data_IF_095988179329
#
_entry.id   IF_095988179329
#
_cell.length_a   1.000
_cell.length_b   1.000
_cell.length_c   1.000
_cell.angle_alpha   90.00
_cell.angle_beta   90.00
_cell.angle_gamma   90.00
#
_symmetry.space_group_name_H-M   'P 1'
#
loop_
_entity.id
_entity.type
_entity.pdbx_description
1 polymer ?
#
# COMPACT_ATOMS: atom_id res chain seq x y z
N UNK A 1 -16.91 17.07 -3.76
CA UNK A 1 -16.28 16.99 -2.86
C UNK A 1 -14.83 15.75 -2.93
N UNK A 2 -14.39 15.27 -4.14
CA UNK A 2 -14.17 13.72 -4.09
C UNK A 2 -12.72 13.53 -3.38
N UNK A 3 -12.82 12.57 -2.69
CA UNK A 3 -11.41 12.33 -1.48
C UNK A 3 -10.41 12.30 -2.26
N UNK A 4 -8.96 12.19 -1.40
CA UNK A 4 -7.85 11.88 -1.78
C UNK A 4 -7.12 10.89 -1.22
N UNK A 5 -6.86 9.79 -1.51
CA UNK A 5 -6.67 8.57 -1.01
C UNK A 5 -5.27 8.74 -1.25
N UNK A 6 -4.21 8.36 -0.26
CA UNK A 6 -2.22 7.71 -0.51
C UNK A 6 -1.54 7.83 0.41
N UNK A 7 -0.81 7.04 -0.11
CA UNK A 7 0.23 5.69 0.49
C UNK A 7 1.18 6.11 1.44
N UNK A 8 1.25 5.04 2.69
CA UNK A 8 1.76 4.62 3.60
C UNK A 8 2.88 4.42 3.62
N UNK A 9 3.71 5.53 4.47
CA UNK A 9 5.46 4.52 4.67
C UNK A 9 5.72 5.43 6.28
N UNK A 10 5.60 3.92 7.09
CA UNK A 10 6.20 3.87 8.44
C UNK A 10 7.82 4.09 8.66
N UNK A 11 8.39 4.77 9.41
CA UNK A 11 9.27 4.26 10.32
C UNK A 11 8.86 4.09 11.45
N UNK A 12 9.60 2.63 11.72
CA UNK A 12 9.91 1.92 12.78
C UNK A 12 11.37 2.55 13.85
N UNK A 13 10.33 2.85 14.81
CA UNK A 13 11.66 3.21 15.92
C UNK A 13 11.92 2.41 16.64
N UNK A 14 12.88 2.39 16.84
CA UNK A 14 14.14 0.72 17.58
C UNK A 14 13.12 1.84 18.74
N UNK A 15 12.50 0.94 19.82
CA UNK A 15 13.26 0.37 21.71
C UNK A 15 11.56 -0.41 22.10
N UNK A 16 12.04 -1.80 22.68
CA UNK A 16 11.22 -2.83 23.08
C UNK A 16 12.07 -3.62 23.80
N UNK A 17 12.77 -3.79 24.91
CA UNK A 17 13.42 -4.60 25.62
C UNK A 17 12.24 -5.66 26.04
N UNK A 18 13.30 -7.01 25.12
CA UNK A 18 12.27 -8.40 25.73
C UNK A 18 13.32 -9.02 27.11
N UNK A 19 12.33 -9.44 28.29
CA UNK A 19 12.37 -9.66 28.83
C UNK A 19 12.23 -11.36 28.77
N UNK A 20 12.89 -11.81 28.48
CA UNK A 20 12.63 -13.51 28.69
C UNK A 20 12.52 -14.59 29.92
N UNK A 21 10.93 -14.29 29.49
CA UNK A 21 10.78 -15.82 30.74
C UNK A 21 10.73 -17.06 30.18
N UNK A 22 12.19 -18.03 30.65
CA UNK A 22 11.84 -19.34 30.30
C UNK A 22 10.59 -20.03 31.18
N UNK A 23 9.84 -21.17 29.89
CA UNK A 23 9.03 -22.23 30.22
C UNK A 23 9.45 -23.26 29.78
N UNK A 24 10.47 -23.94 30.28
CA UNK A 24 10.86 -25.72 29.41
C UNK A 24 9.25 -26.25 29.22
N UNK A 25 8.60 -26.57 28.17
CA UNK A 25 7.34 -27.64 27.57
C UNK A 25 7.80 -28.57 26.02
N UNK A 26 7.71 -29.81 26.33
CA UNK A 26 7.99 -30.58 25.30
C UNK A 26 7.35 -30.67 23.74
N UNK A 27 8.25 -30.65 22.99
CA UNK A 27 7.42 -31.00 21.76
C UNK A 27 6.30 -31.92 21.36
N UNK A 28 4.70 -31.56 21.05
CA UNK A 28 4.44 -32.78 20.51
C UNK A 28 3.61 -32.24 19.28
N UNK A 29 3.36 -32.99 17.88
CA UNK A 29 2.50 -32.12 17.43
C UNK A 29 1.38 -32.57 16.56
N UNK A 30 0.26 -31.29 16.52
CA UNK A 30 -0.46 -31.22 15.62
C UNK A 30 -1.72 -30.25 16.08
N UNK A 31 -2.00 -29.98 14.50
CA UNK A 31 -3.00 -29.00 14.05
C UNK A 31 -3.40 -27.51 15.01
N UNK A 32 -3.11 -26.94 14.32
CA UNK A 32 -3.21 -25.12 14.60
C UNK A 32 -4.80 -25.04 13.56
N UNK A 33 -5.64 -25.86 14.17
CA UNK A 33 -6.84 -24.75 14.21
C UNK A 33 -7.04 -23.39 14.73
N UNK A 34 -7.26 -22.35 13.91
CA UNK A 34 -7.30 -21.01 14.45
C UNK A 34 -8.52 -21.17 15.35
N UNK A 35 -8.76 -21.80 16.47
CA UNK A 35 -9.75 -20.92 17.08
C UNK A 35 -9.68 -19.73 17.50
N UNK A 36 -10.78 -19.12 17.35
CA UNK A 36 -11.51 -17.75 16.94
C UNK A 36 -11.20 -17.51 18.32
N UNK A 37 -9.97 -16.59 19.05
CA UNK A 37 -9.72 -16.08 20.23
C UNK A 37 -10.74 -14.98 20.43
N UNK A 38 -12.20 -15.32 21.27
CA UNK A 38 -12.69 -14.43 21.90
C UNK A 38 -12.10 -13.21 22.34
N UNK A 39 -10.65 -12.11 21.80
CA UNK A 39 -10.65 -11.52 23.06
C UNK A 39 -12.03 -10.53 23.33
N UNK A 40 -12.63 -10.69 24.51
CA UNK A 40 -13.38 -9.96 25.85
C UNK A 40 -12.14 -8.69 25.40
N UNK A 41 -11.39 -7.50 25.11
CA UNK A 41 -10.76 -6.89 25.45
C UNK A 41 -12.29 -5.38 24.59
N UNK A 42 -12.12 -4.66 25.57
CA UNK A 42 -12.83 -3.07 25.17
C UNK A 42 -12.04 -2.39 23.95
N UNK A 43 -11.93 -2.89 22.51
CA UNK A 43 -11.21 -2.32 21.70
C UNK A 43 -11.11 -0.52 21.95
N UNK A 44 -9.95 -0.05 22.81
CA UNK A 44 -9.37 1.10 22.89
C UNK A 44 -9.19 2.00 21.28
N UNK A 45 -10.10 2.55 20.79
CA UNK A 45 -9.47 3.40 19.39
C UNK A 45 -8.66 4.71 19.79
N UNK A 46 -7.49 4.48 19.17
CA UNK A 46 -6.21 4.93 19.71
C UNK A 46 -6.36 5.90 18.00
N UNK A 47 -6.80 7.00 17.94
CA UNK A 47 -6.78 7.77 16.54
C UNK A 47 -5.43 8.64 17.12
N UNK A 48 -4.32 8.43 15.68
CA UNK A 48 -3.53 8.91 15.76
C UNK A 48 -3.71 10.32 14.74
N UNK A 49 -3.35 11.16 15.21
CA UNK A 49 -2.93 12.20 14.07
C UNK A 49 -1.77 12.55 13.63
N UNK A 50 -0.81 12.35 12.24
CA UNK A 50 0.03 12.78 11.38
C UNK A 50 -0.05 13.48 10.65
N UNK A 51 0.97 14.05 9.84
CA UNK A 51 1.12 15.22 8.62
C UNK A 51 1.41 13.52 7.36
N UNK A 52 0.32 14.13 6.79
CA UNK A 52 0.86 13.26 5.12
C UNK A 52 1.41 14.49 4.14
N UNK A 53 2.34 14.03 3.32
CA UNK A 53 2.74 14.73 1.94
C UNK A 53 2.17 14.40 0.91
N UNK A 54 2.10 14.93 0.19
CA UNK A 54 1.67 14.52 -1.50
C UNK A 54 2.97 13.77 -2.02
N UNK A 55 2.81 12.51 -2.94
CA UNK A 55 3.84 11.94 -3.71
C UNK A 55 4.62 12.77 -4.68
N UNK A 56 3.71 14.00 -5.27
CA UNK A 56 4.04 15.38 -6.31
C UNK A 56 5.36 16.15 -5.27
N UNK A 57 4.80 16.56 -4.10
CA UNK A 57 5.50 17.12 -2.62
C UNK A 57 7.09 16.08 -2.65
N UNK A 58 6.54 15.28 -2.21
CA UNK A 58 7.72 14.16 -2.19
C UNK A 58 8.79 14.34 -3.31
N UNK A 59 8.83 13.71 -4.42
CA UNK A 59 9.19 13.67 -5.73
C UNK A 59 9.30 15.12 -5.74
N UNK A 60 9.03 16.66 -5.58
CA UNK A 60 10.18 17.61 -5.63
C UNK A 60 10.69 17.94 -4.93
N UNK A 61 10.40 17.58 -3.52
CA UNK A 61 11.36 17.79 -2.58
C UNK A 61 12.54 16.91 -2.28
N UNK A 62 12.75 15.90 -3.18
CA UNK A 62 14.04 14.88 -3.02
C UNK A 62 14.45 14.77 -4.63
N UNK A 63 14.06 15.92 -5.84
CA UNK A 63 14.40 16.10 -6.73
C UNK A 63 14.92 14.85 -7.49
N UNK A 64 13.18 14.61 -7.61
CA UNK A 64 13.37 13.04 -8.30
C UNK A 64 13.11 13.24 -9.48
N UNK A 65 14.11 12.20 -10.68
CA UNK A 65 14.25 12.99 -12.18
C UNK A 65 12.31 12.67 -12.99
N UNK A 66 12.33 13.14 -13.68
CA UNK A 66 11.02 13.26 -14.49
C UNK A 66 10.47 12.09 -14.63
N UNK A 67 11.71 10.54 -15.22
CA UNK A 67 11.41 9.66 -15.88
C UNK A 67 11.95 8.65 -14.53
N UNK A 68 10.58 7.73 -13.74
CA UNK A 68 11.11 6.72 -12.96
C UNK A 68 11.08 5.55 -13.11
N UNK A 69 11.78 4.52 -12.75
CA UNK A 69 11.97 3.38 -13.58
C UNK A 69 10.44 2.40 -13.07
N UNK A 70 10.02 2.73 -12.02
CA UNK A 70 9.15 1.77 -11.08
C UNK A 70 8.79 2.60 -10.01
N UNK A 71 7.21 2.45 -10.04
CA UNK A 71 6.67 2.43 -8.55
C UNK A 71 5.31 1.65 -8.33
N UNK A 72 6.00 0.96 -6.81
CA UNK A 72 4.72 0.15 -5.90
C UNK A 72 3.96 0.96 -5.16
N UNK A 73 2.45 0.70 -5.46
CA UNK A 73 1.27 1.13 -4.77
C UNK A 73 1.04 0.55 -4.04
N UNK A 74 0.86 0.43 -2.44
CA UNK A 74 0.26 -0.74 -1.46
C UNK A 74 0.14 0.18 -0.27
N UNK A 75 -1.67 0.62 -0.29
CA UNK A 75 -2.06 1.25 0.92
C UNK A 75 -3.03 0.37 0.78
N UNK A 76 -3.86 0.64 2.45
CA UNK A 76 -5.14 0.39 2.90
C UNK A 76 -6.33 0.97 2.42
N UNK A 77 -6.47 0.62 0.94
CA UNK A 77 -7.69 1.26 0.19
C UNK A 77 -6.92 2.66 -0.36
N UNK A 78 -6.12 3.41 -0.22
CA UNK A 78 -5.63 4.75 -0.83
C UNK A 78 -4.66 4.59 -1.96
N UNK A 79 -4.89 3.69 -2.56
CA UNK A 79 -4.24 3.58 -4.22
C UNK A 79 -5.17 4.69 -5.09
N UNK A 80 -6.07 4.64 -5.28
CA UNK A 80 -6.48 5.36 -6.64
C UNK A 80 -6.62 6.90 -6.37
N UNK A 81 -6.57 7.52 -5.11
CA UNK A 81 -6.85 8.69 -4.78
C UNK A 81 -5.19 9.40 -5.12
N UNK A 82 -4.56 8.50 -5.04
CA UNK A 82 -2.96 9.63 -5.00
C UNK A 82 -2.64 9.09 -6.22
N UNK A 83 -2.97 8.31 -7.26
CA UNK A 83 -2.74 8.47 -8.68
C UNK A 83 -3.69 9.60 -9.06
N UNK A 84 -4.79 10.12 -8.53
CA UNK A 84 -5.61 10.87 -9.32
C UNK A 84 -5.38 12.40 -8.85
N UNK A 85 -4.33 12.20 -7.39
CA UNK A 85 -3.67 13.89 -7.28
C UNK A 85 -2.36 13.85 -8.10
N UNK A 86 -1.96 12.74 -8.58
CA UNK A 86 -0.41 12.34 -9.00
C UNK A 86 -0.71 13.28 -10.54
N UNK A 87 0.62 13.76 -10.61
CA UNK A 87 0.98 14.71 -12.03
C UNK A 87 1.55 14.35 -13.30
N UNK A 88 1.04 13.52 -13.84
CA UNK A 88 1.32 12.74 -14.71
C UNK A 88 2.34 13.52 -16.12
N UNK A 89 2.08 14.99 -16.08
CA UNK A 89 2.84 15.36 -16.64
C UNK A 89 4.23 15.93 -16.55
N UNK A 90 4.11 16.35 -15.34
CA UNK A 90 5.25 16.01 -14.93
C UNK A 90 6.36 14.97 -14.33
N UNK A 91 5.63 14.07 -13.65
CA UNK A 91 6.56 12.96 -14.00
C UNK A 91 6.08 12.20 -14.41
N UNK A 92 6.76 10.92 -14.54
CA UNK A 92 6.54 9.21 -15.46
C UNK A 92 7.05 8.30 -14.87
N UNK A 93 6.44 7.48 -14.64
CA UNK A 93 6.61 5.91 -14.21
C UNK A 93 6.56 4.80 -15.25
N UNK A 94 7.83 4.39 -15.31
CA UNK A 94 7.94 2.79 -16.77
C UNK A 94 7.01 1.78 -16.35
N UNK A 95 7.22 1.56 -14.87
CA UNK A 95 6.07 0.23 -14.55
C UNK A 95 5.67 0.69 -12.88
N UNK A 96 4.37 0.60 -13.14
CA UNK A 96 3.60 0.72 -12.04
C UNK A 96 2.81 -0.60 -11.65
N UNK A 97 2.84 -0.78 -9.83
CA UNK A 97 2.40 -2.10 -9.23
C UNK A 97 1.55 -1.02 -8.33
N UNK A 98 -0.32 -1.91 -8.68
CA UNK A 98 -1.16 -1.14 -7.83
C UNK A 98 -1.55 -2.52 -6.92
N UNK A 99 -1.70 -2.24 -5.67
CA UNK A 99 -2.61 -3.40 -4.90
C UNK A 99 -4.10 -3.31 -4.91
N UNK A 100 -5.27 -4.15 -5.50
CA UNK A 100 -6.58 -3.97 -5.48
C UNK A 100 -7.41 -4.93 -4.18
N UNK A 101 -6.81 -5.80 -3.90
CA UNK A 101 -7.81 -6.15 -2.98
C UNK A 101 -8.98 -6.50 -3.15
N UNK A 102 -9.12 -6.80 -4.41
CA UNK A 102 -10.43 -6.94 -4.85
C UNK A 102 -11.92 -6.23 -4.99
N UNK A 103 -11.05 -4.65 -4.56
CA UNK A 103 -12.23 -3.54 -4.18
C UNK A 103 -12.61 -2.87 -5.43
N UNK A 104 -13.96 -2.36 -5.51
CA UNK A 104 -14.37 -1.25 -6.68
C UNK A 104 -13.37 -0.12 -7.15
N UNK A 105 -12.02 0.11 -6.39
CA UNK A 105 -11.42 1.22 -6.93
C UNK A 105 -10.14 0.42 -8.32
N UNK A 106 -10.44 -0.82 -8.19
CA UNK A 106 -9.55 -1.51 -9.46
C UNK A 106 -9.84 -0.91 -10.81
N UNK A 107 -11.44 -0.64 -11.03
CA UNK A 107 -11.61 -0.23 -12.05
C UNK A 107 -11.22 1.10 -12.59
N UNK A 108 -11.39 1.95 -11.40
CA UNK A 108 -11.29 3.45 -11.60
C UNK A 108 -9.72 3.43 -11.15
N UNK A 109 -8.51 2.88 -11.03
CA UNK A 109 -7.35 2.93 -11.47
C UNK A 109 -6.76 2.57 -12.53
N UNK A 110 -7.80 1.20 -13.34
CA UNK A 110 -7.26 1.36 -14.45
C UNK A 110 -7.71 2.24 -15.27
N UNK A 111 -8.87 2.66 -15.31
CA UNK A 111 -9.23 3.91 -16.49
C UNK A 111 -8.71 4.75 -16.10
N UNK A 112 -7.76 5.09 -15.23
CA UNK A 112 -7.14 6.28 -14.68
C UNK A 112 -5.83 6.21 -15.27
N UNK A 113 -5.19 4.86 -15.09
CA UNK A 113 -3.68 4.74 -15.56
C UNK A 113 -3.81 4.78 -16.94
N UNK A 114 -5.09 3.96 -18.13
CA UNK A 114 -5.34 3.81 -19.47
C UNK A 114 -5.76 5.41 -20.03
N UNK A 115 -6.48 5.78 -19.12
CA UNK A 115 -5.99 7.60 -19.63
C UNK A 115 -4.85 8.52 -20.19
N UNK A 116 -3.92 7.80 -19.03
CA UNK A 116 -2.43 8.58 -19.18
C UNK A 116 -1.57 7.82 -19.64
N UNK A 117 -1.93 6.65 -20.84
CA UNK A 117 -1.00 6.16 -21.63
C UNK A 117 -0.48 4.71 -20.86
N UNK A 118 -0.96 4.21 -20.05
CA UNK A 118 -0.48 3.14 -19.39
C UNK A 118 -1.44 1.95 -20.10
N UNK A 119 -0.90 0.76 -19.96
CA UNK A 119 -1.29 -0.69 -20.21
C UNK A 119 -1.33 -1.86 -19.05
N UNK A 120 -2.10 -2.13 -18.70
CA UNK A 120 -2.61 -3.10 -17.98
C UNK A 120 -1.80 -4.42 -18.60
N UNK A 121 -1.18 -5.46 -17.67
CA UNK A 121 -0.33 -6.67 -18.21
C UNK A 121 -0.71 -7.50 -17.23
N UNK A 122 -0.21 -9.11 -17.44
CA UNK A 122 -0.42 -9.82 -16.74
C UNK A 122 -1.80 -10.59 -14.93
N UNK A 123 -2.75 -9.78 -15.88
CA UNK A 123 -3.81 -9.73 -14.47
C UNK A 123 -4.35 -11.55 -14.80
N UNK A 124 -3.17 -12.41 -15.32
CA UNK A 124 -4.13 -13.83 -14.95
C UNK A 124 -3.02 -14.20 -14.06
N UNK A 125 -1.93 -13.85 -14.21
CA UNK A 125 -0.71 -14.35 -13.26
C UNK A 125 -0.75 -13.58 -11.77
N UNK A 126 -1.31 -12.03 -11.89
CA UNK A 126 -0.64 -11.26 -10.63
C UNK A 126 -2.68 -11.45 -9.76
N UNK A 127 -2.42 -11.64 -8.61
CA UNK A 127 -3.99 -12.35 -7.97
C UNK A 127 -4.60 -10.60 -7.54
N UNK A 128 -3.75 -10.28 -6.16
CA UNK A 128 -3.39 -8.93 -5.51
C UNK A 128 -3.35 -7.44 -5.96
N UNK A 129 -2.45 -7.58 -7.01
CA UNK A 129 -1.81 -6.59 -8.09
C UNK A 129 -1.94 -5.95 -9.17
N UNK A 130 -2.28 -5.15 -10.11
CA UNK A 130 -2.64 -5.05 -10.85
C UNK A 130 -0.91 -4.29 -11.42
N UNK A 131 -0.77 -4.69 -12.98
CA UNK A 131 0.83 -3.87 -12.97
C UNK A 131 0.34 -2.88 -14.61
N UNK A 132 1.36 -2.10 -14.47
CA UNK A 132 0.79 -0.88 -15.86
C UNK A 132 2.29 -0.41 -16.16
N UNK A 133 1.95 -0.69 -17.55
CA UNK A 133 3.62 -0.31 -18.27
C UNK A 133 3.47 0.57 -18.95
N UNK A 134 4.07 1.58 -19.18
CA UNK A 134 4.08 2.90 -19.88
C UNK A 134 4.42 2.83 -20.97
N UNK A 135 3.28 3.21 -22.06
CA UNK A 135 3.18 3.29 -23.88
C UNK A 135 3.55 4.17 -24.89
#
# INVERSE_FOLDING_TARGET
>A
MPRRNRLRVARYGRDAAVSAGRRTGTLDDRCLFWRRCSFAGKATEHRISGHTISLNDMLRKYGAPRQIDYLSIDTEGSEFDILQAFDFGEYEFGIITCEHNYTPQREKIHDLLVANGYVRVWEKVSRFDDWYIRT
#
